data_IF_937021329568
#
_entry.id   IF_937021329568
#
_cell.length_a   1.000
_cell.length_b   1.000
_cell.length_c   1.000
_cell.angle_alpha   90.00
_cell.angle_beta   90.00
_cell.angle_gamma   90.00
#
_symmetry.space_group_name_H-M   'P 1'
#
loop_
_entity.id
_entity.type
_entity.pdbx_description
1 polymer ?
#
# COMPACT_ATOMS: atom_id res chain seq x y z
N UNK A 1 -2.13 -8.80 24.52
CA UNK A 1 -1.99 -9.87 23.09
C UNK A 1 -3.11 -10.65 23.24
N UNK A 2 -3.47 -11.31 22.21
CA UNK A 2 -4.21 -12.68 22.44
C UNK A 2 -3.82 -12.87 20.51
N UNK A 3 -3.15 -14.29 19.97
CA UNK A 3 -2.63 -14.91 18.82
C UNK A 3 -3.77 -14.70 18.37
N UNK A 4 -3.07 -14.63 16.72
CA UNK A 4 -3.79 -15.13 15.26
C UNK A 4 -3.08 -16.48 15.16
N UNK A 5 -3.97 -17.84 15.47
CA UNK A 5 -3.70 -19.12 14.56
C UNK A 5 -3.67 -18.83 13.20
N UNK A 6 -2.26 -19.61 12.34
CA UNK A 6 -3.00 -19.79 11.08
C UNK A 6 -2.44 -20.92 10.78
N UNK A 7 -2.91 -22.35 10.70
CA UNK A 7 -2.63 -23.60 10.17
C UNK A 7 -3.35 -23.14 9.22
N UNK A 8 -2.22 -24.21 8.23
CA UNK A 8 -2.63 -24.90 6.92
C UNK A 8 -1.13 -25.52 6.66
N UNK A 9 -1.03 -26.46 6.38
CA UNK A 9 -0.12 -27.27 5.78
C UNK A 9 0.09 -27.52 4.89
N UNK A 10 1.58 -27.94 4.19
CA UNK A 10 2.04 -28.65 3.12
C UNK A 10 3.71 -29.08 3.47
N UNK A 11 3.48 -30.56 3.67
CA UNK A 11 4.26 -31.46 3.71
C UNK A 11 5.40 -31.62 2.63
N UNK A 12 6.65 -31.60 2.39
CA UNK A 12 7.32 -32.14 1.07
C UNK A 12 8.25 -33.31 1.57
N UNK A 13 8.26 -34.34 0.74
CA UNK A 13 8.99 -35.53 0.60
C UNK A 13 10.48 -35.69 0.45
N UNK A 14 11.13 -35.67 1.59
CA UNK A 14 12.41 -36.26 1.48
C UNK A 14 13.32 -37.09 0.31
N UNK A 15 14.20 -36.45 -0.39
CA UNK A 15 14.88 -37.93 -1.09
C UNK A 15 16.18 -37.64 -1.27
N UNK A 16 17.10 -38.34 -0.39
CA UNK A 16 17.79 -38.50 -0.11
C UNK A 16 19.28 -39.11 -1.36
N UNK A 17 20.49 -38.14 -1.80
CA UNK A 17 21.67 -38.84 -2.80
C UNK A 17 22.07 -39.46 -2.07
N UNK A 18 22.65 -40.38 -1.56
CA UNK A 18 23.92 -41.18 -0.78
C UNK A 18 25.18 -41.26 -1.70
N UNK A 19 26.26 -41.04 -1.15
CA UNK A 19 27.89 -40.63 -1.43
C UNK A 19 28.51 -41.85 -2.72
N UNK A 20 29.03 -41.54 -3.50
CA UNK A 20 30.51 -42.29 -4.02
C UNK A 20 31.29 -41.37 -4.27
N UNK A 21 32.82 -42.00 -4.89
CA UNK A 21 33.95 -41.28 -3.80
C UNK A 21 34.85 -40.51 -4.05
N UNK A 22 36.16 -39.91 -3.79
CA UNK A 22 37.23 -39.43 -3.74
C UNK A 22 37.96 -40.41 -5.37
N UNK A 23 38.48 -39.41 -6.17
CA UNK A 23 39.42 -40.15 -6.39
C UNK A 23 40.90 -38.87 -6.53
N UNK A 24 41.91 -39.28 -6.95
CA UNK A 24 43.04 -39.02 -6.55
C UNK A 24 43.86 -37.55 -7.38
N UNK A 25 44.30 -36.90 -6.90
CA UNK A 25 45.44 -35.99 -7.49
C UNK A 25 46.55 -36.29 -7.65
N UNK A 26 47.21 -36.24 -9.18
CA UNK A 26 48.83 -36.14 -9.81
C UNK A 26 49.26 -34.66 -9.87
N UNK A 27 50.54 -35.27 -9.33
CA UNK A 27 51.38 -33.84 -8.86
C UNK A 27 52.16 -33.29 -10.28
N UNK A 28 52.57 -31.98 -9.52
CA UNK A 28 53.74 -31.30 -10.64
C UNK A 28 54.00 -30.83 -11.70
N UNK A 29 54.17 -30.01 -12.28
CA UNK A 29 55.35 -29.37 -13.21
C UNK A 29 55.02 -27.56 -13.23
N UNK A 30 56.38 -26.99 -13.06
CA UNK A 30 56.32 -25.41 -13.05
C UNK A 30 56.69 -24.68 -14.52
N UNK A 31 55.87 -24.00 -15.28
CA UNK A 31 56.41 -23.24 -16.28
C UNK A 31 55.44 -21.75 -16.51
N UNK A 32 56.23 -20.95 -16.43
CA UNK A 32 56.10 -19.55 -16.71
C UNK A 32 55.37 -18.99 -17.47
N UNK A 33 54.21 -18.12 -17.15
CA UNK A 33 53.57 -17.06 -17.68
C UNK A 33 52.52 -17.13 -19.36
N UNK A 34 51.06 -16.87 -18.87
CA UNK A 34 50.48 -16.06 -19.62
C UNK A 34 49.57 -15.30 -18.80
N UNK A 35 49.33 -13.95 -19.05
CA UNK A 35 48.10 -13.28 -18.42
C UNK A 35 46.98 -12.99 -19.53
N UNK A 36 46.29 -14.34 -19.45
CA UNK A 36 44.76 -14.56 -20.31
C UNK A 36 43.85 -13.66 -19.53
N UNK A 37 43.24 -13.00 -19.94
CA UNK A 37 42.25 -12.15 -19.66
C UNK A 37 40.77 -13.20 -18.93
N UNK A 38 40.81 -12.99 -17.67
CA UNK A 38 39.90 -13.83 -16.68
C UNK A 38 38.18 -12.80 -17.21
N UNK A 39 37.38 -13.00 -18.16
CA UNK A 39 36.34 -12.88 -18.45
C UNK A 39 35.47 -12.70 -16.90
N UNK A 40 35.96 -11.65 -16.45
CA UNK A 40 35.05 -11.10 -15.32
C UNK A 40 33.47 -10.69 -15.80
N UNK A 41 32.64 -12.33 -14.76
CA UNK A 41 31.10 -12.18 -14.94
C UNK A 41 30.84 -10.31 -14.06
N UNK A 42 30.60 -9.47 -14.91
CA UNK A 42 30.06 -8.38 -13.96
C UNK A 42 28.88 -8.17 -13.46
N UNK A 43 28.70 -8.89 -12.00
CA UNK A 43 26.91 -9.04 -11.49
C UNK A 43 26.54 -7.62 -10.93
N UNK A 44 25.43 -7.13 -11.51
CA UNK A 44 25.08 -5.59 -11.54
C UNK A 44 25.02 -5.24 -10.08
N UNK A 45 25.42 -3.97 -10.04
CA UNK A 45 24.70 -3.41 -8.60
C UNK A 45 23.59 -3.06 -8.26
N UNK A 46 22.76 -3.78 -7.88
CA UNK A 46 21.58 -2.92 -7.22
C UNK A 46 21.62 -1.88 -6.36
N UNK A 47 20.47 -0.85 -7.16
CA UNK A 47 20.33 0.14 -5.77
C UNK A 47 19.68 -0.20 -4.20
N UNK A 48 21.09 0.33 -3.49
CA UNK A 48 20.62 0.14 -2.28
C UNK A 48 19.48 0.78 -1.38
N UNK A 49 18.79 0.34 -0.23
CA UNK A 49 17.59 1.20 -0.45
C UNK A 49 17.77 2.27 0.65
N UNK A 50 19.45 2.72 0.62
CA UNK A 50 19.84 3.62 1.12
C UNK A 50 20.38 5.05 0.16
N UNK A 51 20.53 4.58 -1.17
CA UNK A 51 20.83 4.95 -2.28
C UNK A 51 19.29 5.53 -3.02
N UNK A 52 18.63 4.51 -2.72
CA UNK A 52 17.20 5.16 -3.39
C UNK A 52 16.91 5.94 -2.54
N UNK A 53 16.97 6.34 -1.01
CA UNK A 53 15.96 7.20 -0.24
C UNK A 53 17.18 8.86 -1.07
N UNK A 54 18.53 8.53 -1.01
CA UNK A 54 19.32 9.79 -1.33
C UNK A 54 19.16 10.61 -2.79
N UNK A 55 18.81 9.25 -3.83
CA UNK A 55 18.09 9.74 -4.61
C UNK A 55 16.49 10.48 -4.98
N UNK A 56 15.65 10.50 -4.30
CA UNK A 56 14.47 10.77 -3.96
C UNK A 56 14.55 12.16 -3.45
N UNK A 57 15.41 11.98 -2.61
CA UNK A 57 15.85 13.42 -1.76
C UNK A 57 17.00 15.10 -2.81
N UNK A 58 17.95 14.10 -3.65
CA UNK A 58 18.01 15.02 -4.57
C UNK A 58 17.04 14.95 -6.11
N UNK A 59 16.35 14.72 -6.19
CA UNK A 59 15.10 14.77 -7.31
C UNK A 59 13.92 15.83 -6.88
N UNK A 60 14.25 16.25 -5.63
CA UNK A 60 13.34 17.44 -5.26
C UNK A 60 14.14 18.45 -5.52
N UNK A 61 14.82 19.19 -6.29
CA UNK A 61 15.44 20.24 -5.61
C UNK A 61 15.61 20.82 -7.18
N UNK A 62 15.25 20.67 -8.06
CA UNK A 62 14.80 21.36 -9.39
C UNK A 62 13.22 21.39 -9.51
N UNK A 63 12.68 22.34 -9.25
CA UNK A 63 11.43 23.07 -9.56
C UNK A 63 12.29 24.67 -10.31
N UNK A 64 11.73 25.09 -11.49
CA UNK A 64 12.39 25.83 -11.75
C UNK A 64 11.48 27.45 -11.37
N UNK A 65 11.62 28.19 -10.81
CA UNK A 65 11.48 29.48 -10.41
C UNK A 65 10.64 30.49 -11.21
N UNK A 66 9.41 30.18 -11.04
CA UNK A 66 8.68 31.40 -11.36
C UNK A 66 7.74 31.99 -10.17
N UNK A 67 8.51 33.33 -10.18
CA UNK A 67 7.76 33.96 -8.91
C UNK A 67 6.45 34.49 -9.31
N UNK A 68 5.60 34.48 -8.02
CA UNK A 68 4.72 34.85 -7.91
C UNK A 68 4.39 35.97 -7.05
N UNK A 69 4.00 37.33 -7.43
CA UNK A 69 4.11 38.18 -5.96
C UNK A 69 2.91 38.17 -5.28
N UNK A 70 3.66 38.22 -3.95
CA UNK A 70 2.91 38.14 -2.49
C UNK A 70 1.68 39.43 -2.60
N UNK A 71 0.09 38.38 -2.40
CA UNK A 71 -0.87 39.46 -1.52
C UNK A 71 -1.34 38.33 -0.53
N UNK A 72 -0.77 39.01 0.40
CA UNK A 72 -1.74 39.45 1.68
C UNK A 72 -2.23 38.70 1.99
N UNK A 73 -2.72 38.14 2.99
CA UNK A 73 -3.80 37.60 3.67
C UNK A 73 -4.86 36.21 3.87
N UNK A 74 -4.88 35.43 3.71
CA UNK A 74 -6.61 34.79 4.20
C UNK A 74 -5.90 34.23 5.52
N UNK A 75 -7.38 34.66 6.20
CA UNK A 75 -7.43 34.12 7.67
C UNK A 75 -7.33 32.47 7.90
N UNK A 76 -7.19 32.31 9.20
CA UNK A 76 -7.25 31.01 10.04
C UNK A 76 -8.15 30.62 10.10
N UNK A 77 -9.69 30.30 8.94
CA UNK A 77 -10.88 29.76 9.43
C UNK A 77 -10.63 28.12 9.34
N UNK A 78 -11.34 27.39 10.11
CA UNK A 78 -11.17 26.11 10.09
C UNK A 78 -11.88 25.44 8.74
N UNK A 79 -11.91 25.23 8.06
CA UNK A 79 -12.16 24.51 6.97
C UNK A 79 -13.18 23.58 7.35
N UNK A 80 -14.36 24.22 7.23
CA UNK A 80 -15.92 23.72 7.45
C UNK A 80 -16.12 23.09 6.65
N UNK A 81 -16.44 21.69 7.15
CA UNK A 81 -16.99 20.56 6.45
C UNK A 81 -18.23 21.14 5.96
N UNK A 82 -18.38 21.74 4.35
CA UNK A 82 -19.39 22.10 3.75
C UNK A 82 -19.13 20.71 3.04
N UNK A 83 -19.88 19.60 3.58
CA UNK A 83 -20.22 18.12 3.04
C UNK A 83 -21.23 18.37 2.32
N UNK A 84 -21.45 18.78 1.04
CA UNK A 84 -22.27 18.86 0.26
C UNK A 84 -23.53 17.96 0.75
N UNK A 85 -24.79 18.63 0.98
CA UNK A 85 -25.96 17.84 1.68
C UNK A 85 -26.55 17.20 0.95
N UNK A 86 -26.15 15.86 1.24
CA UNK A 86 -27.28 14.84 0.21
C UNK A 86 -28.68 15.37 0.51
N UNK A 87 -29.00 15.61 -0.54
CA UNK A 87 -30.87 15.98 -0.65
C UNK A 87 -31.55 15.56 0.01
N UNK A 88 -32.09 15.70 1.39
CA UNK A 88 -32.71 15.25 2.18
C UNK A 88 -33.98 14.94 1.50
N UNK A 89 -34.77 16.50 0.74
CA UNK A 89 -35.75 16.40 0.47
C UNK A 89 -36.05 15.28 -0.18
N UNK A 90 -35.79 15.29 -1.36
CA UNK A 90 -35.68 14.56 -2.78
C UNK A 90 -35.66 12.84 -2.30
N UNK A 91 -34.91 12.43 -0.91
CA UNK A 91 -35.40 11.37 -0.41
C UNK A 91 -36.55 10.84 -0.08
N UNK A 92 -37.37 11.70 -0.14
CA UNK A 92 -38.61 11.22 0.39
C UNK A 92 -39.83 10.53 -0.53
N UNK A 93 -39.26 11.57 -1.54
CA UNK A 93 -40.01 11.14 -3.48
C UNK A 93 -39.46 9.70 -3.48
N UNK A 94 -37.78 9.53 -3.44
CA UNK A 94 -37.30 8.50 -4.11
C UNK A 94 -37.46 7.47 -3.08
N UNK A 95 -37.70 7.02 -1.64
CA UNK A 95 -37.71 6.06 -1.12
C UNK A 95 -39.41 5.34 -1.66
N UNK A 96 -40.65 6.51 -1.78
CA UNK A 96 -41.76 6.37 -1.98
C UNK A 96 -42.22 5.51 -3.56
N UNK A 97 -41.18 5.59 -4.78
CA UNK A 97 -41.05 4.66 -5.45
C UNK A 97 -40.50 3.71 -5.39
N UNK A 98 -39.71 3.16 -4.39
CA UNK A 98 -38.69 1.80 -4.34
C UNK A 98 -39.74 0.90 -3.61
N UNK A 99 -39.54 -0.72 -4.18
CA UNK A 99 -40.59 -1.70 -4.09
C UNK A 99 -40.18 -1.82 -2.35
N UNK A 100 -38.92 -1.91 -1.63
CA UNK A 100 -38.35 -2.36 -0.13
C UNK A 100 -39.08 -1.21 0.53
N UNK A 101 -39.42 0.11 -0.06
CA UNK A 101 -39.93 0.96 1.07
C UNK A 101 -41.38 0.77 0.97
N UNK A 102 -42.10 0.30 0.25
CA UNK A 102 -43.73 -0.27 -0.08
C UNK A 102 -43.66 -1.14 0.75
N UNK A 103 -43.18 -2.04 0.89
CA UNK A 103 -43.15 -3.90 1.33
C UNK A 103 -43.08 -3.24 2.85
N UNK A 104 -41.85 -2.59 3.41
CA UNK A 104 -41.78 -2.20 4.77
C UNK A 104 -42.46 -1.22 5.30
N UNK A 105 -43.52 -0.37 5.02
CA UNK A 105 -44.64 0.82 5.26
C UNK A 105 -45.63 -0.31 5.50
N UNK A 106 -46.16 -1.24 4.50
CA UNK A 106 -47.27 -2.20 4.57
C UNK A 106 -46.78 -2.92 6.37
N UNK A 107 -45.82 -3.62 6.26
CA UNK A 107 -45.47 -4.45 7.00
C UNK A 107 -45.49 -3.99 8.74
N UNK A 108 -44.88 -2.62 9.10
CA UNK A 108 -45.01 -1.45 9.96
C UNK A 108 -46.01 -1.36 10.55
N UNK A 109 -47.02 -1.02 9.56
CA UNK A 109 -48.90 -0.39 9.30
C UNK A 109 -49.42 -1.65 10.29
N UNK A 110 -49.34 -3.31 9.36
CA UNK A 110 -49.57 -4.20 9.85
C UNK A 110 -49.54 -4.49 11.12
N UNK A 111 -48.26 -4.88 11.64
CA UNK A 111 -47.92 -5.21 12.99
C UNK A 111 -46.78 -4.24 13.65
N UNK A 112 -47.04 -2.97 14.46
CA UNK A 112 -46.00 -2.09 15.26
C UNK A 112 -45.19 -2.14 15.89
N UNK A 113 -45.33 -4.04 16.37
CA UNK A 113 -44.34 -4.64 17.84
C UNK A 113 -42.52 -5.07 17.05
N UNK A 114 -41.60 -4.39 17.57
CA UNK A 114 -40.49 -4.96 17.35
C UNK A 114 -39.43 -4.91 15.59
N UNK A 115 -39.95 -4.03 14.78
CA UNK A 115 -39.25 -3.65 13.74
C UNK A 115 -37.98 -4.10 13.31
N UNK A 116 -37.37 -4.16 12.35
CA UNK A 116 -36.39 -3.44 11.81
C UNK A 116 -35.94 -2.45 10.97
N UNK A 117 -36.71 -1.85 11.08
CA UNK A 117 -37.30 -0.47 9.99
C UNK A 117 -38.51 0.24 10.95
N UNK A 118 -38.05 1.87 10.82
CA UNK A 118 -38.88 2.69 11.17
C UNK A 118 -39.46 3.49 10.56
N UNK A 119 -40.64 4.00 10.17
CA UNK A 119 -41.34 4.86 9.39
C UNK A 119 -41.11 6.67 10.46
N UNK A 120 -40.65 7.23 10.05
CA UNK A 120 -40.71 9.11 11.28
C UNK A 120 -40.72 10.01 9.76
N UNK A 121 -41.80 10.55 9.73
CA UNK A 121 -42.17 12.07 9.21
C UNK A 121 -42.10 11.80 7.14
N UNK A 122 -42.75 10.64 7.04
CA UNK A 122 -42.75 9.91 5.65
C UNK A 122 -41.55 9.13 5.03
N UNK A 123 -40.19 9.53 6.02
CA UNK A 123 -38.82 8.36 5.70
C UNK A 123 -38.59 7.59 6.52
N UNK A 124 -38.31 6.52 5.81
CA UNK A 124 -37.96 5.36 6.01
C UNK A 124 -36.62 4.95 6.67
N UNK A 125 -36.11 4.26 7.80
CA UNK A 125 -35.07 4.08 8.76
C UNK A 125 -34.72 2.62 9.05
N UNK A 126 -33.43 2.40 9.35
CA UNK A 126 -33.25 1.11 9.19
C UNK A 126 -32.56 1.19 10.85
N UNK A 127 -33.24 0.20 11.70
CA UNK A 127 -32.78 0.47 12.95
C UNK A 127 -31.73 -1.09 13.02
N UNK A 128 -30.12 -0.09 13.38
CA UNK A 128 -29.00 -0.98 13.81
C UNK A 128 -28.98 -0.98 15.53
N UNK A 129 -28.93 -2.22 15.93
CA UNK A 129 -29.19 -2.22 17.35
C UNK A 129 -26.82 -2.49 17.98
N UNK A 130 -26.67 -1.40 18.40
CA UNK A 130 -25.23 -1.07 19.24
C UNK A 130 -24.92 -1.62 20.74
N UNK A 131 -26.22 -2.64 20.56
CA UNK A 131 -26.28 -3.63 22.11
C UNK A 131 -26.80 -2.45 23.25
N UNK A 132 -26.25 -1.61 23.48
CA UNK A 132 -26.65 -0.17 24.71
C UNK A 132 -27.57 0.36 24.20
N UNK A 133 -27.59 0.96 22.95
CA UNK A 133 -28.40 2.08 21.77
C UNK A 133 -28.72 1.58 20.78
N UNK A 134 -30.29 1.31 19.99
CA UNK A 134 -30.40 1.28 19.02
C UNK A 134 -30.10 2.48 17.91
N UNK A 135 -29.34 2.68 16.99
CA UNK A 135 -28.79 3.54 16.33
C UNK A 135 -30.31 3.60 14.85
N UNK A 136 -30.59 4.88 14.67
CA UNK A 136 -31.79 4.99 12.99
C UNK A 136 -30.60 5.38 12.05
N UNK A 137 -30.38 4.57 10.72
CA UNK A 137 -30.02 4.77 9.68
C UNK A 137 -30.76 5.08 8.61
N UNK A 138 -30.91 5.82 7.68
CA UNK A 138 -31.57 5.96 6.82
C UNK A 138 -31.62 5.20 5.70
N UNK A 139 -33.08 5.03 4.81
CA UNK A 139 -32.87 4.06 3.92
C UNK A 139 -32.42 5.02 2.87
N UNK A 140 -31.47 4.31 2.12
CA UNK A 140 -31.27 5.23 0.67
C UNK A 140 -31.54 4.02 -0.71
N UNK A 141 -32.95 4.85 -1.56
CA UNK A 141 -33.17 3.85 -2.29
C UNK A 141 -32.08 3.99 -3.16
N UNK A 142 -31.97 2.57 -4.73
CA UNK A 142 -30.99 2.24 -5.40
C UNK A 142 -30.71 3.47 -6.40
N UNK A 143 -31.84 4.50 -6.81
CA UNK A 143 -31.62 5.42 -7.40
C UNK A 143 -31.11 6.37 -7.05
N UNK A 144 -30.76 6.68 -5.95
CA UNK A 144 -29.97 7.71 -5.32
C UNK A 144 -28.42 7.44 -4.29
N UNK A 145 -28.32 5.78 -4.15
CA UNK A 145 -27.14 5.23 -4.18
C UNK A 145 -25.83 6.07 -5.08
N UNK A 146 -25.83 6.00 -6.14
CA UNK A 146 -24.88 6.36 -7.22
C UNK A 146 -24.24 8.51 -6.98
N UNK A 147 -25.53 9.26 -6.43
CA UNK A 147 -25.19 9.98 -5.97
C UNK A 147 -24.75 10.53 -4.56
N UNK A 148 -24.51 9.58 -4.07
CA UNK A 148 -24.56 9.32 -2.60
C UNK A 148 -22.93 9.26 -2.74
N UNK A 149 -22.47 8.26 -3.69
CA UNK A 149 -21.16 7.82 -3.95
C UNK A 149 -20.40 8.71 -4.20
N UNK A 150 -20.68 9.44 -4.93
CA UNK A 150 -20.45 10.33 -6.33
C UNK A 150 -20.10 11.83 -5.09
N UNK A 151 -20.51 11.67 -3.77
CA UNK A 151 -20.62 13.03 -3.42
C UNK A 151 -19.30 12.65 -2.01
N UNK A 152 -19.66 11.26 -1.85
CA UNK A 152 -18.36 10.83 -0.61
C UNK A 152 -17.37 10.16 -1.58
N UNK A 153 -16.71 10.25 -2.80
CA UNK A 153 -16.21 9.87 -3.56
C UNK A 153 -15.20 10.41 -4.05
N UNK A 154 -16.36 10.96 -5.22
CA UNK A 154 -15.50 11.25 -6.75
C UNK A 154 -15.32 12.58 -6.82
N UNK A 155 -15.66 13.48 -5.57
CA UNK A 155 -15.86 15.02 -5.42
C UNK A 155 -14.20 15.40 -5.03
N UNK A 156 -13.60 16.24 -5.37
CA UNK A 156 -12.38 16.50 -5.23
C UNK A 156 -11.57 16.48 -3.67
N UNK A 157 -12.44 16.95 -2.95
CA UNK A 157 -12.39 16.67 -1.47
C UNK A 157 -12.57 15.70 -0.28
N UNK A 158 -13.32 14.65 -1.06
CA UNK A 158 -13.43 13.59 -0.46
C UNK A 158 -11.74 12.70 -0.91
N UNK A 159 -11.25 12.68 -1.62
CA UNK A 159 -9.70 12.33 -1.83
C UNK A 159 -9.63 11.30 -2.57
N UNK A 160 -10.81 11.00 -3.23
CA UNK A 160 -10.99 9.33 -3.84
C UNK A 160 -10.43 8.47 -2.66
N UNK A 161 -11.36 8.88 -1.26
CA UNK A 161 -11.00 7.68 -0.48
C UNK A 161 -11.04 6.04 -1.01
N UNK A 162 -10.62 5.03 -0.57
CA UNK A 162 -10.45 3.58 -0.82
C UNK A 162 -11.69 2.85 0.26
N UNK A 163 -12.26 1.74 0.17
CA UNK A 163 -13.55 1.24 0.24
C UNK A 163 -13.34 1.46 1.54
N UNK A 164 -12.63 1.11 2.79
CA UNK A 164 -12.71 1.07 4.38
C UNK A 164 -13.07 2.28 4.89
N UNK A 165 -12.45 3.19 4.26
CA UNK A 165 -12.46 5.14 4.84
C UNK A 165 -14.07 5.55 4.44
N UNK A 166 -14.61 4.85 3.00
CA UNK A 166 -16.04 5.52 2.25
C UNK A 166 -16.98 4.82 3.18
N UNK A 167 -16.78 3.42 3.69
CA UNK A 167 -17.63 2.83 4.24
C UNK A 167 -17.90 2.94 5.50
N UNK A 168 -16.46 3.63 6.49
CA UNK A 168 -16.97 4.12 8.06
C UNK A 168 -17.47 5.24 7.77
N UNK A 169 -17.34 6.18 6.82
CA UNK A 169 -17.89 7.37 6.92
C UNK A 169 -19.44 7.34 6.46
N UNK A 170 -19.71 6.28 5.78
CA UNK A 170 -21.53 6.57 5.12
C UNK A 170 -21.98 5.46 6.44
N UNK A 171 -21.42 4.38 7.26
CA UNK A 171 -22.23 3.10 7.62
C UNK A 171 -22.54 3.95 9.32
N UNK A 172 -22.50 4.89 9.28
CA UNK A 172 -23.44 5.38 11.04
C UNK A 172 -24.41 6.27 10.53
N UNK A 173 -24.64 6.68 9.08
CA UNK A 173 -25.48 7.81 8.75
C UNK A 173 -26.74 7.05 8.09
N UNK A 174 -26.31 6.06 6.90
CA UNK A 174 -27.10 5.83 5.77
C UNK A 174 -26.79 4.16 5.79
N UNK A 175 -28.05 3.37 5.29
CA UNK A 175 -28.32 2.32 5.07
C UNK A 175 -29.10 1.82 3.85
N UNK A 176 -28.13 0.76 2.68
CA UNK A 176 -28.84 0.04 1.81
C UNK A 176 -28.69 -1.13 1.48
N UNK A 177 -29.43 -2.58 0.69
CA UNK A 177 -28.96 -3.75 0.44
C UNK A 177 -27.59 -3.48 0.12
N UNK A 178 -26.72 -4.71 0.01
CA UNK A 178 -25.53 -4.64 -0.14
C UNK A 178 -25.02 -3.27 -0.45
N UNK A 179 -24.65 -2.59 0.66
CA UNK A 179 -24.11 -1.22 0.65
C UNK A 179 -22.79 -1.81 0.75
N UNK A 180 -22.00 -2.49 0.78
CA UNK A 180 -20.89 -2.99 1.34
C UNK A 180 -20.17 -3.15 -0.46
N UNK A 181 -21.13 -4.08 -1.13
CA UNK A 181 -20.60 -4.51 -2.12
C UNK A 181 -20.77 -3.21 -3.57
N UNK A 182 -21.49 -2.71 -3.35
CA UNK A 182 -21.78 -1.24 -4.17
C UNK A 182 -20.70 -0.16 -3.82
N UNK A 183 -20.51 0.16 -2.53
CA UNK A 183 -19.24 1.15 -2.73
C UNK A 183 -18.16 -0.03 -2.95
N UNK A 184 -17.84 -0.75 -2.97
CA UNK A 184 -16.83 -1.43 -4.08
C UNK A 184 -16.44 -1.48 -5.24
N UNK A 185 -17.53 -1.75 -6.02
CA UNK A 185 -17.63 -1.45 -7.25
C UNK A 185 -17.83 -0.05 -7.35
N UNK A 186 -18.35 0.53 -6.61
CA UNK A 186 -18.46 2.45 -7.79
C UNK A 186 -16.43 2.72 -7.34
N UNK A 187 -15.90 2.12 -5.91
CA UNK A 187 -14.18 2.41 -6.14
C UNK A 187 -13.48 1.86 -7.27
N UNK A 188 -13.87 0.85 -7.42
CA UNK A 188 -13.24 -0.28 -8.73
C UNK A 188 -13.39 0.20 -9.83
N UNK A 189 -14.58 1.07 -10.30
CA UNK A 189 -15.16 1.74 -11.87
C UNK A 189 -14.32 2.88 -11.52
N UNK A 190 -13.65 3.34 -10.59
CA UNK A 190 -13.23 4.99 -10.28
C UNK A 190 -12.18 4.92 -11.44
N UNK A 191 -12.07 5.48 -11.86
CA UNK A 191 -10.98 5.88 -13.27
C UNK A 191 -10.03 6.58 -12.93
N UNK A 192 -9.92 7.48 -12.02
CA UNK A 192 -8.98 8.16 -11.22
C UNK A 192 -8.17 7.35 -10.65
N UNK A 193 -8.56 6.68 -9.39
CA UNK A 193 -8.43 5.68 -8.71
C UNK A 193 -7.63 4.31 -9.55
N UNK A 194 -7.95 4.32 -10.49
CA UNK A 194 -7.54 2.85 -11.27
C UNK A 194 -6.49 3.13 -11.77
N UNK A 195 -6.18 5.25 -12.23
CA UNK A 195 -5.22 5.62 -12.84
C UNK A 195 -3.97 5.46 -11.78
N UNK A 196 -4.09 5.92 -10.62
CA UNK A 196 -3.34 6.46 -9.57
C UNK A 196 -2.63 5.27 -8.39
N UNK A 197 -3.75 4.17 -8.48
CA UNK A 197 -3.48 3.29 -7.47
C UNK A 197 -3.76 2.20 -8.10
N UNK A 198 -2.36 2.06 -8.97
CA UNK A 198 -2.11 1.09 -9.75
C UNK A 198 -0.73 -0.18 -8.76
N UNK A 199 -1.49 -1.54 -8.04
CA UNK A 199 -0.57 -2.16 -7.93
C UNK A 199 0.50 -2.46 -8.76
N UNK A 200 1.52 -1.77 -8.60
CA UNK A 200 2.85 -2.10 -9.09
C UNK A 200 4.19 -2.83 -8.19
N UNK A 201 3.47 -3.81 -6.95
CA UNK A 201 4.11 -4.96 -6.04
C UNK A 201 4.42 -6.19 -7.59
N UNK A 202 5.10 -6.49 -8.25
CA UNK A 202 5.36 -7.96 -8.53
C UNK A 202 5.76 -8.51 -7.84
N UNK A 203 5.10 -9.74 -7.67
CA UNK A 203 5.46 -10.89 -6.95
C UNK A 203 6.71 -10.50 -6.41
N UNK A 204 7.67 -10.89 -5.32
CA UNK A 204 8.59 -10.52 -5.20
C UNK A 204 9.39 -12.13 -5.58
N UNK A 205 10.46 -11.57 -6.59
CA UNK A 205 11.27 -12.81 -7.42
C UNK A 205 12.10 -13.62 -6.45
N UNK A 206 12.18 -14.73 -6.84
CA UNK A 206 13.39 -15.84 -5.90
C UNK A 206 14.64 -14.53 -5.45
N UNK A 207 15.11 -14.99 -4.71
CA UNK A 207 16.40 -14.27 -3.95
C UNK A 207 16.97 -14.90 -4.79
N UNK A 208 18.21 -14.76 -5.92
CA UNK A 208 19.13 -15.38 -5.91
C UNK A 208 20.62 -15.53 -4.91
N UNK A 209 20.94 -16.89 -4.79
CA UNK A 209 22.22 -16.22 -4.12
C UNK A 209 23.48 -16.50 -4.42
N UNK A 210 24.33 -15.43 -3.56
CA UNK A 210 25.65 -15.71 -4.23
C UNK A 210 26.69 -17.06 -3.77
N UNK A 211 27.21 -17.22 -4.62
CA UNK A 211 27.52 -19.11 -5.15
C UNK A 211 29.10 -18.66 -3.70
N UNK A 212 29.55 -19.78 -2.83
CA UNK A 212 30.30 -19.08 -1.78
C UNK A 212 31.65 -19.26 -2.87
N UNK A 213 32.54 -18.55 -2.93
CA UNK A 213 34.15 -18.53 -3.79
C UNK A 213 34.99 -19.76 -3.00
N UNK A 214 35.26 -20.35 -3.70
CA UNK A 214 36.19 -21.33 -3.47
C UNK A 214 37.75 -21.02 -3.12
N UNK A 215 37.95 -19.75 -2.84
CA UNK A 215 39.35 -19.02 -1.76
C UNK A 215 39.80 -17.50 -2.03
N UNK A 216 39.93 -17.00 -1.08
CA UNK A 216 40.35 -15.73 -1.07
C UNK A 216 40.73 -14.77 -1.95
N UNK A 217 39.83 -13.63 -2.31
CA UNK A 217 39.89 -12.94 -3.20
C UNK A 217 39.22 -13.43 -4.51
N UNK A 218 38.18 -14.78 -4.59
CA UNK A 218 37.37 -14.56 -5.89
C UNK A 218 36.55 -14.02 -6.23
N UNK A 219 35.91 -13.65 -5.17
CA UNK A 219 35.03 -12.89 -5.28
C UNK A 219 34.58 -11.45 -4.30
N UNK A 220 35.12 -10.09 -4.55
CA UNK A 220 35.03 -9.46 -4.19
C UNK A 220 33.86 -8.30 -3.96
N UNK A 221 32.67 -8.06 -2.80
CA UNK A 221 32.33 -6.93 -2.58
C UNK A 221 32.69 -5.78 -2.75
N UNK A 222 31.97 -4.93 -3.30
CA UNK A 222 32.27 -3.03 -3.28
C UNK A 222 31.41 -2.29 -3.60
N UNK A 223 30.85 -1.61 -2.19
CA UNK A 223 29.95 -0.72 -1.42
C UNK A 223 29.93 0.36 -1.00
N UNK A 224 29.27 1.38 -1.78
CA UNK A 224 29.49 2.56 -1.22
C UNK A 224 28.46 3.27 0.05
N UNK A 225 28.63 3.66 0.81
CA UNK A 225 27.64 4.58 1.70
C UNK A 225 27.73 5.39 2.24
N UNK A 226 26.79 6.46 2.23
CA UNK A 226 26.73 7.82 2.81
C UNK A 226 25.84 8.60 1.78
N UNK A 227 25.82 10.31 1.82
CA UNK A 227 26.53 10.71 2.91
C UNK A 227 26.20 10.54 4.38
N UNK A 228 27.09 10.87 5.11
CA UNK A 228 27.48 10.81 6.24
C UNK A 228 27.37 12.15 7.03
N UNK A 229 27.47 12.63 8.18
CA UNK A 229 28.36 14.03 8.83
C UNK A 229 29.39 13.60 8.62
N UNK A 230 29.84 15.07 8.23
CA UNK A 230 31.29 15.62 7.61
C UNK A 230 32.13 15.03 8.97
N UNK A 231 33.26 14.47 8.44
CA UNK A 231 34.06 14.47 9.58
C UNK A 231 35.15 15.12 9.59
N UNK A 232 35.83 15.81 10.38
CA UNK A 232 36.77 17.06 10.39
C UNK A 232 37.88 17.35 8.98
N UNK A 233 38.48 15.60 8.38
CA UNK A 233 39.09 15.50 7.54
C UNK A 233 38.04 15.82 5.96
N UNK A 234 37.14 16.33 6.16
CA UNK A 234 35.85 16.53 4.60
C UNK A 234 35.43 14.98 4.13
N UNK A 235 35.93 13.99 4.88
CA UNK A 235 35.16 12.58 4.40
C UNK A 235 33.60 12.30 4.89
N UNK A 236 32.62 12.22 3.65
CA UNK A 236 31.19 11.87 4.49
C UNK A 236 30.72 10.48 3.57
N UNK A 237 31.46 9.73 3.00
CA UNK A 237 31.21 8.47 2.22
C UNK A 237 32.07 7.25 2.68
N UNK A 238 31.82 6.48 2.75
CA UNK A 238 32.49 5.45 3.59
C UNK A 238 32.51 4.05 2.18
N UNK A 239 33.92 3.68 1.30
CA UNK A 239 33.67 2.41 0.56
C UNK A 239 34.32 1.35 1.22
N UNK A 240 33.23 0.64 1.25
CA UNK A 240 33.59 -0.78 2.58
C UNK A 240 33.83 -2.35 0.91
N UNK A 241 34.93 -2.90 0.95
CA UNK A 241 35.55 -3.37 0.32
C UNK A 241 35.47 -4.89 1.09
N UNK A 242 34.86 -5.75 0.73
CA UNK A 242 34.64 -7.31 1.41
C UNK A 242 34.86 -8.23 0.22
N UNK A 243 35.77 -9.28 1.10
CA UNK A 243 35.85 -10.46 0.44
C UNK A 243 35.24 -11.37 0.54
N UNK A 244 34.36 -12.16 -0.31
CA UNK A 244 33.23 -12.86 0.46
C UNK A 244 33.75 -14.54 0.60
N UNK A 245 34.76 -14.81 0.55
CA UNK A 245 35.58 -16.06 1.16
C UNK A 245 35.78 -15.75 2.55
N UNK A 246 36.81 -14.98 3.08
CA UNK A 246 37.11 -14.94 4.77
C UNK A 246 36.58 -13.79 5.30
N UNK A 247 35.38 -13.14 4.74
CA UNK A 247 34.64 -11.80 5.45
C UNK A 247 35.47 -10.68 5.37
N UNK A 248 36.62 -10.79 5.20
CA UNK A 248 37.33 -9.76 5.41
C UNK A 248 36.82 -8.31 4.78
N UNK A 249 36.91 -7.37 5.55
CA UNK A 249 36.32 -5.95 5.50
C UNK A 249 37.39 -4.70 5.45
N UNK A 250 37.60 -3.97 4.37
CA UNK A 250 38.48 -2.77 4.34
C UNK A 250 37.31 -1.76 4.13
N UNK A 251 37.44 -0.70 5.15
CA UNK A 251 36.62 0.47 4.95
C UNK A 251 37.28 1.25 4.76
N UNK A 252 37.02 2.66 3.64
CA UNK A 252 38.05 3.31 3.01
C UNK A 252 37.12 4.77 3.38
N UNK A 253 37.27 5.81 4.23
CA UNK A 253 36.91 6.78 4.28
C UNK A 253 37.08 7.98 3.12
N UNK A 254 35.96 8.47 2.86
CA UNK A 254 36.22 8.95 1.30
C UNK A 254 35.83 10.69 1.21
N UNK A 255 35.93 11.75 0.71
CA UNK A 255 35.49 13.18 0.99
C UNK A 255 34.51 13.23 -0.02
N UNK A 256 34.11 12.63 -1.25
CA UNK A 256 33.54 12.63 -2.63
C UNK A 256 33.34 11.12 -3.16
#
# INVERSE_FOLDING_TARGET
>A
GYPRQLEDDDEFIERDFGDIPAIQQPTIESTSTNYQQVQTHMVGAVVTRAQAKINAQLNSSTIPDTSIEEKSSIDDQPLREEGHEFDVLAIEEAQKIDKLYQTKVLEIQANPIKHTYVLENGILYKLFNCGISTRKLLYVPPTMVKQLLTAYHDVPWAAHFGFHRTYWKLKDKYWWPDMKTTIKNHIHSCLKCRKFNIDRRKAPGLLHPIEAPGGPFQLIGIDYTGPFPITPQGNKYVLAITDYFTKWVIAIPLPN
#
